data_IF_689100444944
#
_entry.id   IF_689100444944
#
_cell.length_a   1.000
_cell.length_b   1.000
_cell.length_c   1.000
_cell.angle_alpha   90.00
_cell.angle_beta   90.00
_cell.angle_gamma   90.00
#
_symmetry.space_group_name_H-M   'P 1'
#
loop_
_entity.id
_entity.type
_entity.pdbx_description
1 polymer ?
#
# COMPACT_ATOMS: atom_id res chain seq x y z
N UNK A 1 -1.68 8.55 -36.10
CA UNK A 1 -1.07 8.69 -34.43
C UNK A 1 -2.10 8.26 -33.49
N UNK A 2 -2.79 7.79 -33.39
CA UNK A 2 -3.94 7.65 -32.01
C UNK A 2 -3.00 8.36 -30.49
N UNK A 3 -3.82 8.93 -30.17
CA UNK A 3 -3.19 9.05 -28.49
C UNK A 3 -2.64 7.85 -27.83
N UNK A 4 -1.54 7.25 -27.50
CA UNK A 4 -1.52 6.15 -26.39
C UNK A 4 -2.59 6.39 -25.34
N UNK A 5 -3.45 5.76 -24.99
CA UNK A 5 -5.00 5.64 -23.79
C UNK A 5 -3.72 5.28 -22.75
N UNK A 6 -2.69 6.01 -22.04
CA UNK A 6 -2.34 5.49 -20.66
C UNK A 6 -3.59 5.27 -19.67
N UNK A 7 -4.58 4.68 -20.29
CA UNK A 7 -5.49 3.42 -19.52
C UNK A 7 -5.80 2.43 -19.08
N UNK A 8 -6.17 1.63 -18.68
CA UNK A 8 -6.34 0.32 -17.96
C UNK A 8 -7.21 0.19 -19.46
N UNK A 9 -6.93 -1.08 -20.03
CA UNK A 9 -8.09 -1.66 -20.82
C UNK A 9 -9.21 -1.88 -20.90
N UNK A 10 -10.48 -1.32 -21.30
CA UNK A 10 -12.11 -1.82 -20.66
C UNK A 10 -12.04 -3.54 -19.72
N UNK A 11 -11.43 -3.97 -20.69
CA UNK A 11 -11.65 -5.65 -20.19
C UNK A 11 -10.27 -5.74 -18.75
N UNK A 12 -9.99 -4.70 -18.20
CA UNK A 12 -9.45 -4.79 -17.02
C UNK A 12 -10.31 -5.03 -15.54
N UNK A 13 -11.71 -3.68 -15.90
CA UNK A 13 -12.59 -4.00 -15.13
C UNK A 13 -13.76 -4.75 -14.96
N UNK A 14 -13.91 -6.12 -15.39
CA UNK A 14 -14.60 -6.45 -16.05
C UNK A 14 -14.46 -8.46 -15.69
N UNK A 15 -15.31 -9.52 -15.52
CA UNK A 15 -14.20 -10.93 -15.43
C UNK A 15 -13.94 -10.72 -17.50
N UNK A 16 -13.07 -11.97 -17.93
CA UNK A 16 -12.98 -11.95 -19.14
C UNK A 16 -14.06 -13.26 -19.91
N UNK A 17 -14.25 -12.64 -20.58
CA UNK A 17 -15.29 -13.75 -21.61
C UNK A 17 -14.33 -14.63 -22.24
N UNK A 18 -15.33 -15.43 -22.63
CA UNK A 18 -14.63 -16.94 -22.95
C UNK A 18 -13.30 -16.73 -24.23
N UNK A 19 -12.19 -16.87 -23.71
CA UNK A 19 -11.30 -16.85 -24.90
C UNK A 19 -11.09 -15.25 -24.76
N UNK A 20 -11.40 -14.27 -24.54
CA UNK A 20 -10.94 -12.83 -24.40
C UNK A 20 -9.28 -12.88 -23.53
N UNK A 21 -8.36 -12.51 -23.86
CA UNK A 21 -7.08 -12.38 -23.59
C UNK A 21 -6.67 -10.85 -23.50
N UNK A 22 -6.40 -10.33 -21.78
CA UNK A 22 -5.89 -9.55 -21.02
C UNK A 22 -4.33 -9.48 -22.04
N UNK A 23 -4.19 -8.07 -22.14
CA UNK A 23 -2.71 -7.49 -22.61
C UNK A 23 -2.17 -6.60 -21.44
N UNK A 24 -1.14 -7.08 -21.19
CA UNK A 24 -0.50 -6.16 -19.72
C UNK A 24 -0.08 -4.51 -19.91
N UNK A 25 0.18 -3.66 -19.54
CA UNK A 25 0.22 -2.44 -20.03
C UNK A 25 2.35 -2.73 -20.41
N UNK A 26 2.67 -3.13 -19.53
CA UNK A 26 4.32 -3.69 -19.40
C UNK A 26 4.52 -4.98 -20.37
N UNK A 27 4.38 -4.76 -21.59
CA UNK A 27 4.61 -6.15 -22.45
C UNK A 27 5.53 -7.19 -21.80
N UNK A 28 5.70 -8.76 -22.03
CA UNK A 28 6.61 -9.24 -20.91
C UNK A 28 7.85 -9.27 -22.08
N UNK A 29 7.42 -8.79 -24.01
CA UNK A 29 8.49 -8.83 -24.57
C UNK A 29 9.27 -7.28 -24.12
N UNK A 30 9.13 -6.49 -23.30
CA UNK A 30 10.28 -5.28 -23.29
C UNK A 30 10.46 -5.31 -21.82
N UNK A 31 11.41 -6.01 -21.36
CA UNK A 31 12.21 -5.50 -20.27
C UNK A 31 12.12 -3.83 -19.98
N UNK A 32 11.78 -3.97 -19.12
CA UNK A 32 11.62 -2.68 -18.38
C UNK A 32 13.34 -2.64 -16.79
N UNK A 33 13.50 -2.29 -16.45
CA UNK A 33 14.53 -1.93 -15.64
C UNK A 33 13.59 -1.91 -14.35
N UNK A 34 13.25 -3.09 -13.95
CA UNK A 34 12.34 -3.31 -12.42
C UNK A 34 12.96 -2.88 -11.16
N UNK A 35 13.89 -4.47 -10.74
CA UNK A 35 15.10 -4.19 -9.76
C UNK A 35 15.93 -2.84 -9.99
N UNK A 36 16.36 -1.99 -9.60
CA UNK A 36 17.22 -0.92 -9.79
C UNK A 36 17.76 -0.74 -8.29
N UNK A 37 19.04 0.01 -8.22
CA UNK A 37 19.32 0.55 -6.67
C UNK A 37 18.57 1.98 -6.22
N UNK A 38 17.77 2.55 -7.34
CA UNK A 38 16.65 3.20 -7.12
C UNK A 38 15.35 2.43 -6.11
N UNK A 39 15.22 1.52 -7.42
CA UNK A 39 13.33 0.81 -6.46
C UNK A 39 13.80 0.36 -5.33
N UNK A 40 15.16 -0.59 -4.62
CA UNK A 40 15.05 -0.74 -3.89
C UNK A 40 15.75 0.32 -2.65
N UNK A 41 15.87 1.42 -2.90
CA UNK A 41 16.68 2.30 -1.69
C UNK A 41 15.00 2.95 -1.09
N UNK A 42 14.44 3.19 -2.36
CA UNK A 42 13.43 3.87 -1.77
C UNK A 42 12.02 2.71 -1.35
N UNK A 43 12.43 1.65 -1.96
CA UNK A 43 11.34 0.49 -1.54
C UNK A 43 11.65 0.48 0.10
N UNK A 44 12.91 0.27 0.28
CA UNK A 44 13.38 -0.09 1.32
C UNK A 44 12.85 1.20 2.72
N UNK A 45 12.77 2.14 2.29
CA UNK A 45 12.88 3.30 2.69
C UNK A 45 11.26 3.58 3.20
N UNK A 46 10.40 3.04 2.38
CA UNK A 46 9.10 3.35 2.68
C UNK A 46 8.86 2.39 3.55
N UNK A 47 9.27 1.10 3.22
CA UNK A 47 9.00 0.12 4.39
C UNK A 47 9.46 0.44 5.91
N UNK A 48 10.52 0.61 5.99
CA UNK A 48 10.79 1.39 7.34
C UNK A 48 9.64 2.26 8.09
N UNK A 49 9.78 3.31 7.41
CA UNK A 49 8.67 4.37 7.68
C UNK A 49 7.22 3.97 7.83
N UNK A 50 6.81 3.56 6.50
CA UNK A 50 5.34 2.56 6.67
C UNK A 50 5.22 1.61 7.94
N UNK A 51 6.42 0.90 8.27
CA UNK A 51 5.99 -0.47 9.39
C UNK A 51 6.09 0.44 10.86
N UNK A 52 7.26 1.73 10.91
CA UNK A 52 7.05 2.24 12.15
C UNK A 52 5.71 2.67 12.43
N UNK A 53 5.11 3.51 10.94
CA UNK A 53 4.20 4.50 11.50
C UNK A 53 2.58 2.91 11.33
N UNK A 54 2.66 2.48 10.87
CA UNK A 54 1.73 0.85 11.24
C UNK A 54 1.47 0.32 12.34
N UNK A 55 2.80 0.27 13.00
CA UNK A 55 3.30 -0.37 14.30
C UNK A 55 2.80 0.54 14.81
N UNK A 56 2.82 1.53 15.16
CA UNK A 56 2.43 2.82 16.13
C UNK A 56 0.95 3.08 16.27
N UNK A 57 0.14 3.23 15.07
CA UNK A 57 -1.51 3.25 14.46
C UNK A 57 -2.15 1.97 15.29
N UNK A 58 -1.05 1.03 15.08
CA UNK A 58 -2.32 -0.80 15.31
C UNK A 58 -1.49 -0.64 17.01
N UNK A 59 -0.93 -0.46 17.14
CA UNK A 59 -0.61 -0.26 18.75
C UNK A 59 -1.49 0.37 19.67
N UNK A 60 -1.67 1.64 19.13
CA UNK A 60 -2.66 2.81 19.59
C UNK A 60 -3.86 2.95 19.72
N UNK A 61 -4.27 2.48 18.47
CA UNK A 61 -5.79 2.80 18.05
C UNK A 61 -6.41 1.28 17.70
N UNK A 62 -5.39 0.34 17.48
CA UNK A 62 -5.88 -0.91 16.96
C UNK A 62 -6.74 -0.89 15.59
N UNK A 63 -5.89 0.09 14.98
CA UNK A 63 -6.52 0.01 13.48
C UNK A 63 -5.40 0.41 12.65
N UNK A 64 -4.72 -0.38 11.26
CA UNK A 64 -4.24 -0.97 10.29
C UNK A 64 -4.89 0.14 9.41
N UNK A 65 -3.54 0.86 8.57
CA UNK A 65 -4.35 1.28 7.45
C UNK A 65 -3.19 0.95 6.14
N UNK A 66 -4.30 1.21 5.17
CA UNK A 66 -3.41 0.70 3.74
C UNK A 66 -2.28 1.47 3.41
N UNK A 67 -1.65 1.05 3.01
CA UNK A 67 0.07 1.53 2.90
C UNK A 67 0.38 1.29 1.45
N UNK A 68 -0.13 0.47 0.22
CA UNK A 68 -0.02 0.41 -0.96
C UNK A 68 -0.35 1.86 -1.69
N UNK A 69 -1.54 2.36 -1.49
CA UNK A 69 -2.05 3.36 -2.19
C UNK A 69 -1.14 4.74 -2.08
N UNK A 70 -0.76 5.15 -0.59
CA UNK A 70 0.21 6.17 -0.45
C UNK A 70 1.59 5.73 -0.94
N UNK A 71 1.82 4.69 -0.79
CA UNK A 71 3.12 4.73 -1.43
C UNK A 71 3.18 4.79 -2.78
N UNK A 72 2.46 4.27 -3.35
CA UNK A 72 2.60 4.64 -5.28
C UNK A 72 2.04 5.92 -5.07
N UNK A 73 1.46 6.66 -4.81
CA UNK A 73 1.59 7.94 -4.94
C UNK A 73 2.96 8.66 -4.60
N UNK A 74 3.90 8.06 -3.41
CA UNK A 74 4.94 8.86 -3.23
C UNK A 74 6.22 8.65 -4.38
N UNK A 75 5.59 6.99 -4.69
CA UNK A 75 6.75 6.94 -5.94
C UNK A 75 6.21 7.62 -6.92
N UNK A 76 5.54 7.65 -7.52
CA UNK A 76 5.39 7.95 -8.70
C UNK A 76 5.32 9.47 -8.57
N UNK A 77 5.06 10.71 -7.59
CA UNK A 77 5.70 12.00 -6.86
C UNK A 77 7.28 12.17 -6.87
N UNK A 78 7.74 11.56 -6.23
CA UNK A 78 9.45 10.89 -6.96
C UNK A 78 9.59 10.80 -7.77
N UNK A 79 9.39 9.88 -8.43
CA UNK A 79 10.17 9.92 -10.48
C UNK A 79 9.75 10.93 -10.85
N UNK A 80 8.45 11.63 -10.84
CA UNK A 80 7.98 12.84 -11.55
C UNK A 80 8.78 13.79 -10.88
N UNK A 81 9.37 14.17 -9.37
CA UNK A 81 10.29 15.02 -9.10
C UNK A 81 11.97 15.34 -9.67
N UNK A 82 12.22 13.43 -10.21
CA UNK A 82 13.77 13.78 -10.39
C UNK A 82 13.50 13.29 -12.11
N UNK A 83 12.29 13.77 -12.59
CA UNK A 83 12.44 13.33 -14.18
C UNK A 83 12.87 12.26 -14.77
N UNK A 84 12.54 10.77 -13.77
CA UNK A 84 13.00 9.84 -14.31
C UNK A 84 11.28 9.39 -15.59
N UNK A 85 12.20 9.12 -16.46
CA UNK A 85 11.97 8.41 -17.73
C UNK A 85 11.16 6.71 -17.47
N UNK A 86 9.94 6.46 -17.80
CA UNK A 86 9.66 4.67 -17.56
C UNK A 86 9.85 4.21 -16.39
N UNK A 87 9.45 4.82 -15.44
CA UNK A 87 9.46 4.38 -14.13
C UNK A 87 8.37 3.96 -13.27
N UNK A 88 7.76 3.20 -14.40
CA UNK A 88 6.17 2.25 -13.63
C UNK A 88 7.06 1.34 -13.10
N UNK A 89 7.40 0.65 -14.17
CA UNK A 89 8.08 -0.76 -13.32
C UNK A 89 8.86 -0.66 -12.32
N UNK A 90 9.60 0.19 -12.24
CA UNK A 90 10.57 1.18 -11.10
C UNK A 90 9.29 1.18 -9.94
N UNK A 91 8.52 2.39 -10.00
CA UNK A 91 7.61 2.30 -9.10
C UNK A 91 6.54 1.19 -8.26
N UNK A 92 6.08 0.21 -9.23
CA UNK A 92 5.50 -0.84 -9.04
C UNK A 92 6.66 -1.45 -7.79
N UNK A 93 7.71 -1.41 -8.37
CA UNK A 93 8.82 -2.27 -7.35
C UNK A 93 8.78 -1.20 -5.86
N UNK A 94 9.10 0.06 -6.08
CA UNK A 94 8.64 0.69 -4.64
C UNK A 94 7.26 0.36 -3.84
N UNK A 95 6.49 0.52 -4.43
CA UNK A 95 5.37 0.40 -4.03
C UNK A 95 5.03 -1.32 -3.22
N UNK A 96 5.25 -2.16 -3.98
CA UNK A 96 5.72 -3.83 -3.71
C UNK A 96 6.79 -4.24 -2.20
N UNK A 97 7.88 -3.70 -2.26
CA UNK A 97 8.51 -3.51 -1.44
C UNK A 97 7.78 -2.79 0.21
N UNK A 98 7.14 -1.22 -0.59
CA UNK A 98 7.03 -0.50 0.53
C UNK A 98 5.39 -1.31 1.91
N UNK A 99 4.15 -1.82 0.12
CA UNK A 99 3.55 -2.29 0.93
C UNK A 99 3.97 -3.53 1.78
N UNK A 100 4.55 -4.20 1.99
CA UNK A 100 5.11 -5.39 2.27
C UNK A 100 5.13 -5.44 3.69
N UNK A 101 5.63 -3.90 4.41
CA UNK A 101 5.37 -3.47 5.69
C UNK A 101 4.46 -3.16 6.78
N UNK A 102 2.95 -3.11 5.97
CA UNK A 102 1.80 -3.55 6.85
C UNK A 102 1.44 -4.67 7.02
N UNK A 103 1.43 -5.55 6.33
CA UNK A 103 1.47 -7.13 6.17
C UNK A 103 2.70 -8.24 7.40
N UNK A 104 3.82 -7.45 7.46
CA UNK A 104 4.57 -8.00 8.71
C UNK A 104 4.35 -7.24 9.73
N UNK A 105 4.33 -6.16 9.94
CA UNK A 105 3.58 -5.13 10.82
C UNK A 105 2.38 -5.75 11.86
N UNK A 106 1.27 -6.23 10.85
CA UNK A 106 0.44 -6.53 11.13
C UNK A 106 0.32 -8.23 12.25
N UNK A 107 1.18 -9.14 11.89
CA UNK A 107 1.23 -10.01 12.40
C UNK A 107 2.09 -9.81 13.53
N UNK A 108 2.81 -8.65 14.14
CA UNK A 108 3.31 -8.22 15.13
C UNK A 108 2.60 -7.36 16.19
N UNK A 109 2.01 -6.98 16.04
CA UNK A 109 0.92 -6.17 16.70
C UNK A 109 0.09 -6.89 17.38
N UNK A 110 -0.67 -7.95 16.33
CA UNK A 110 -1.51 -8.83 16.95
C UNK A 110 -0.78 -9.38 18.63
N UNK A 111 0.18 -10.59 18.34
CA UNK A 111 0.96 -11.11 18.99
C UNK A 111 1.21 -10.65 20.02
N UNK A 112 2.12 -9.29 19.97
CA UNK A 112 2.95 -8.86 21.57
C UNK A 112 1.99 -8.45 22.52
N UNK A 113 0.73 -7.38 22.03
CA UNK A 113 -0.09 -7.41 23.07
C UNK A 113 -0.89 -8.31 24.04
N UNK A 114 -1.29 -9.52 22.75
CA UNK A 114 -1.48 -10.94 23.73
C UNK A 114 -0.88 -11.51 24.38
N UNK A 115 0.82 -11.69 24.11
CA UNK A 115 1.68 -12.43 25.03
C UNK A 115 1.82 -11.51 26.26
N UNK A 116 1.84 -10.12 26.18
CA UNK A 116 1.90 -9.30 27.24
C UNK A 116 0.51 -9.48 28.01
N UNK A 117 -0.48 -9.53 27.95
CA UNK A 117 -1.88 -9.87 28.45
C UNK A 117 -2.12 -11.21 29.13
N UNK A 118 -1.30 -11.68 28.23
CA UNK A 118 -1.35 -13.39 29.15
C UNK A 118 0.28 -13.39 30.18
N UNK A 119 0.67 -12.32 30.50
CA UNK A 119 1.67 -12.15 31.39
C UNK A 119 2.82 -13.33 31.35
N UNK A 120 3.18 -13.33 29.88
CA UNK A 120 4.24 -14.79 29.51
C UNK A 120 5.42 -13.71 29.22
N UNK A 121 6.64 -14.26 29.34
CA UNK A 121 7.94 -13.50 30.04
C UNK A 121 8.48 -13.62 28.24
N UNK A 122 8.07 -12.22 27.65
CA UNK A 122 8.73 -12.30 26.20
C UNK A 122 9.87 -11.52 26.07
N UNK A 123 11.03 -12.50 25.81
CA UNK A 123 12.08 -11.86 25.68
C UNK A 123 12.06 -11.54 23.99
N UNK A 124 13.04 -10.09 24.02
CA UNK A 124 12.94 -9.76 22.48
C UNK A 124 13.39 -10.99 21.43
N UNK A 125 14.48 -11.18 21.82
CA UNK A 125 14.81 -12.57 20.40
C UNK A 125 13.57 -13.47 20.34
N UNK A 126 12.81 -14.02 21.57
CA UNK A 126 11.74 -14.49 21.29
C UNK A 126 10.56 -13.88 20.62
N UNK A 127 10.54 -12.59 20.15
CA UNK A 127 9.27 -11.71 19.53
C UNK A 127 10.23 -11.39 18.02
N UNK A 128 11.17 -11.13 17.92
CA UNK A 128 12.06 -11.18 16.82
C UNK A 128 11.84 -12.39 15.99
N UNK A 129 12.44 -13.42 16.01
CA UNK A 129 12.49 -14.64 15.96
C UNK A 129 11.53 -15.23 15.12
N UNK A 130 10.32 -15.24 16.28
CA UNK A 130 8.91 -15.68 15.72
C UNK A 130 8.23 -14.48 14.43
N UNK A 131 8.37 -13.48 14.93
CA UNK A 131 8.33 -12.05 13.38
C UNK A 131 8.83 -12.29 12.22
N UNK A 132 10.43 -13.13 12.45
CA UNK A 132 11.25 -13.52 11.62
C UNK A 132 10.87 -14.68 10.41
N UNK A 133 10.31 -15.66 11.47
CA UNK A 133 10.12 -17.07 10.76
C UNK A 133 8.73 -16.79 10.19
N UNK A 134 7.59 -15.77 10.88
CA UNK A 134 5.91 -15.84 10.41
C UNK A 134 6.27 -14.90 8.88
N UNK A 135 7.49 -14.02 8.87
CA UNK A 135 7.54 -13.70 7.52
C UNK A 135 8.29 -14.31 6.79
N UNK A 136 8.69 -15.40 7.01
CA UNK A 136 9.50 -16.43 6.07
C UNK A 136 8.14 -17.37 5.48
N UNK A 137 7.46 -17.86 6.72
CA UNK A 137 6.08 -18.91 6.14
C UNK A 137 5.52 -17.89 5.18
N UNK A 138 4.92 -16.87 5.38
CA UNK A 138 4.37 -15.90 4.24
C UNK A 138 4.78 -15.67 3.03
N UNK A 139 5.94 -15.74 3.01
CA UNK A 139 6.83 -15.84 1.83
C UNK A 139 6.67 -17.33 0.78
N UNK A 140 6.67 -18.24 1.84
CA UNK A 140 6.30 -19.60 1.40
C UNK A 140 4.86 -19.87 0.73
N UNK A 141 3.88 -18.86 1.41
CA UNK A 141 2.23 -19.40 1.47
C UNK A 141 1.93 -18.37 0.36
N UNK A 142 2.62 -17.41 -0.28
CA UNK A 142 2.67 -16.33 -1.03
C UNK A 142 3.11 -17.26 -2.58
N UNK A 143 3.80 -18.17 -2.51
CA UNK A 143 4.00 -19.38 -4.11
C UNK A 143 2.51 -19.57 -4.50
N UNK A 144 2.21 -20.56 -3.47
CA UNK A 144 1.07 -21.43 -4.51
C UNK A 144 -0.35 -20.67 -3.99
N UNK A 145 -0.34 -19.34 -3.71
CA UNK A 145 -1.23 -18.21 -3.81
C UNK A 145 -1.62 -17.52 -5.13
N UNK A 146 -0.08 -17.43 -4.99
CA UNK A 146 -0.11 -16.51 -6.22
C UNK A 146 -0.31 -16.72 -7.96
N UNK A 147 0.04 -18.46 -7.89
CA UNK A 147 -0.46 -19.64 -8.52
C UNK A 147 -2.34 -19.71 -8.90
N UNK A 148 -3.10 -19.67 -7.66
CA UNK A 148 -4.17 -20.06 -7.43
C UNK A 148 -4.71 -18.90 -8.25
N UNK A 149 -4.80 -17.65 -7.15
CA UNK A 149 -5.07 -16.12 -7.68
C UNK A 149 -4.79 -15.35 -8.43
N UNK A 150 -4.13 -15.68 -9.22
CA UNK A 150 -3.38 -14.81 -10.21
C UNK A 150 -3.36 -15.81 -11.55
N UNK A 151 -2.61 -16.83 -11.18
CA UNK A 151 -2.78 -17.62 -12.51
C UNK A 151 -3.87 -18.08 -12.96
N UNK A 152 -4.36 -19.20 -12.21
CA UNK A 152 -5.51 -19.80 -12.47
C UNK A 152 -6.83 -19.34 -12.22
N UNK A 153 -7.25 -18.26 -11.75
CA UNK A 153 -8.10 -17.63 -11.86
C UNK A 153 -8.24 -16.18 -12.23
N UNK A 154 -7.11 -16.19 -13.05
CA UNK A 154 -7.29 -14.79 -13.73
C UNK A 154 -8.51 -14.56 -14.66
N UNK A 155 -8.87 -13.11 -14.24
CA UNK A 155 -10.16 -12.47 -15.24
C UNK A 155 -11.34 -13.00 -14.27
N UNK A 156 -11.04 -13.51 -13.27
CA UNK A 156 -12.40 -13.96 -12.50
C UNK A 156 -12.88 -13.28 -11.43
N UNK A 157 -12.14 -12.74 -10.84
CA UNK A 157 -11.41 -11.66 -8.77
C UNK A 157 -11.89 -10.97 -9.41
N UNK A 158 -12.55 -9.61 -9.08
CA UNK A 158 -12.51 -8.58 -9.20
C UNK A 158 -11.67 -7.91 -8.02
N UNK A 159 -9.97 -7.37 -7.99
CA UNK A 159 -9.52 -6.93 -6.85
C UNK A 159 -8.70 -5.91 -7.02
N UNK A 160 -10.20 -4.89 -6.50
CA UNK A 160 -10.28 -3.79 -6.41
C UNK A 160 -9.49 -2.65 -5.93
N UNK A 161 -8.67 -3.11 -4.69
CA UNK A 161 -7.33 -2.84 -4.12
C UNK A 161 -6.35 -2.44 -5.17
N UNK A 162 -5.71 -3.72 -5.53
CA UNK A 162 -4.81 -3.65 -6.68
C UNK A 162 -5.22 -2.86 -7.64
N UNK A 163 -6.52 -2.92 -7.95
CA UNK A 163 -7.19 -2.17 -9.53
C UNK A 163 -6.47 -0.49 -9.22
N UNK A 164 -7.09 -0.38 -7.91
CA UNK A 164 -7.13 1.98 -7.25
C UNK A 164 -5.17 1.37 -7.30
N UNK A 165 -4.47 0.70 -7.49
CA UNK A 165 -3.04 1.25 -7.37
C UNK A 165 -2.61 1.31 -8.40
N UNK A 166 -2.96 0.38 -9.00
CA UNK A 166 -2.66 0.17 -10.55
C UNK A 166 -3.07 1.57 -11.52
N UNK A 167 -4.25 2.05 -10.99
CA UNK A 167 -4.73 3.06 -11.30
C UNK A 167 -3.77 4.47 -11.56
N UNK A 168 -3.80 4.66 -10.01
CA UNK A 168 -2.24 5.60 -9.25
C UNK A 168 -0.94 5.15 -10.19
N UNK A 169 -0.57 4.38 -10.05
CA UNK A 169 0.58 3.87 -11.35
C UNK A 169 0.80 4.51 -12.71
N UNK A 170 -0.28 3.85 -13.33
CA UNK A 170 -0.54 4.06 -14.73
C UNK A 170 -1.24 5.43 -14.88
N UNK A 171 -1.71 6.26 -13.99
CA UNK A 171 -1.83 7.71 -14.18
C UNK A 171 -0.51 8.64 -13.52
N UNK A 172 0.55 8.16 -13.04
CA UNK A 172 1.41 8.50 -13.07
C UNK A 172 2.69 8.50 -13.96
N UNK A 173 2.13 7.32 -14.33
CA UNK A 173 3.09 7.45 -15.85
C UNK A 173 2.50 8.03 -17.00
N UNK A 174 1.52 8.14 -17.34
CA UNK A 174 0.88 8.96 -18.40
C UNK A 174 1.50 10.62 -18.08
N UNK A 175 1.58 10.45 -17.55
CA UNK A 175 2.32 11.81 -16.74
C UNK A 175 1.38 13.08 -16.72
N UNK A 176 2.14 14.65 -16.93
CA UNK A 176 1.20 15.47 -17.12
C UNK A 176 0.55 15.80 -15.89
N UNK A 177 -0.94 16.31 -15.94
CA UNK A 177 -1.66 16.99 -15.09
C UNK A 177 -2.51 16.02 -14.46
N UNK A 178 -2.33 14.37 -14.75
CA UNK A 178 -3.08 13.35 -13.62
C UNK A 178 -1.87 12.99 -12.34
N UNK A 179 -0.76 13.26 -12.73
CA UNK A 179 0.27 13.06 -11.91
C UNK A 179 0.11 14.22 -11.20
N UNK A 180 0.05 15.68 -11.03
CA UNK A 180 0.46 16.76 -10.25
C UNK A 180 -1.41 16.86 -9.49
N UNK A 181 -2.64 16.14 -9.94
CA UNK A 181 -3.24 16.06 -9.18
C UNK A 181 -3.14 15.48 -8.08
N UNK A 182 -2.89 14.03 -8.24
CA UNK A 182 -2.34 12.82 -7.23
C UNK A 182 -1.41 13.76 -6.39
N UNK A 183 -0.39 14.43 -6.63
CA UNK A 183 0.25 14.97 -5.51
C UNK A 183 -0.28 16.35 -4.81
N UNK A 184 -1.09 16.99 -5.41
CA UNK A 184 -1.91 18.28 -4.66
C UNK A 184 -2.75 17.27 -4.05
N UNK A 185 -4.10 16.16 -4.36
CA UNK A 185 -4.57 15.26 -3.57
C UNK A 185 -3.76 15.25 -2.26
N UNK A 186 -2.87 14.78 -2.51
CA UNK A 186 -1.50 14.07 -1.35
C UNK A 186 -1.09 15.45 -0.24
N UNK A 187 -0.94 16.69 -1.04
CA UNK A 187 -0.47 17.74 -0.70
C UNK A 187 -1.39 18.13 0.31
N UNK A 188 -2.58 17.95 0.10
CA UNK A 188 -3.88 19.01 0.74
C UNK A 188 -4.03 18.03 1.58
N UNK A 189 -4.58 16.64 1.80
CA UNK A 189 -4.86 15.92 2.64
C UNK A 189 -3.75 16.02 3.90
N UNK A 190 -2.68 15.65 3.13
CA UNK A 190 -1.06 15.86 4.25
C UNK A 190 -1.05 17.09 5.33
N UNK A 191 -1.92 18.42 4.51
CA UNK A 191 -1.38 20.11 5.35
C UNK A 191 -2.69 19.39 6.10
N UNK A 192 -3.81 18.56 5.68
CA UNK A 192 -5.30 19.04 6.74
C UNK A 192 -4.90 18.64 7.97
N UNK A 193 -3.91 17.26 7.96
CA UNK A 193 -3.82 16.02 8.64
C UNK A 193 -2.83 16.31 9.77
N UNK A 194 -2.11 17.01 9.66
CA UNK A 194 -0.91 17.78 9.57
C UNK A 194 -1.87 19.45 11.29
N UNK A 195 -2.40 19.89 10.41
CA UNK A 195 -3.03 21.05 11.00
C UNK A 195 -4.05 20.43 12.05
N UNK A 196 -4.40 19.43 11.84
CA UNK A 196 -5.82 18.64 13.02
C UNK A 196 -5.06 17.95 13.93
N UNK A 197 -3.79 17.11 13.85
CA UNK A 197 -2.73 16.21 14.63
C UNK A 197 -1.34 17.47 15.57
N UNK A 198 -1.58 18.73 15.24
CA UNK A 198 -0.55 19.79 15.21
C UNK A 198 -1.42 20.74 16.52
N UNK A 199 -2.41 21.25 15.65
CA UNK A 199 -3.02 22.72 16.86
C UNK A 199 -4.75 21.90 16.94
N UNK A 200 -4.91 20.62 16.81
CA UNK A 200 -6.03 19.89 17.37
C UNK A 200 -7.39 21.02 17.02
N UNK A 201 -7.36 21.48 15.79
CA UNK A 201 -8.26 22.25 15.90
C UNK A 201 -9.96 21.75 15.48
N UNK A 202 -9.88 20.28 15.78
CA UNK A 202 -11.21 19.38 15.82
C UNK A 202 -10.76 18.43 16.27
N UNK A 203 -11.64 18.02 17.99
CA UNK A 203 -11.07 16.89 18.62
C UNK A 203 -11.02 15.55 17.27
N UNK A 204 -10.12 14.71 16.97
CA UNK A 204 -10.17 13.64 16.65
C UNK A 204 -10.73 12.48 16.83
N UNK A 205 -11.64 12.14 18.08
CA UNK A 205 -12.50 11.24 18.58
C UNK A 205 -13.59 12.05 18.60
N UNK A 206 -14.63 11.43 18.13
CA UNK A 206 -16.07 11.83 18.20
C UNK A 206 -16.48 10.98 19.72
N UNK A 207 -16.71 11.64 20.79
CA UNK A 207 -16.85 11.15 22.10
C UNK A 207 -18.68 11.49 22.11
N UNK A 208 -19.36 11.00 22.93
CA UNK A 208 -20.30 10.88 23.29
C UNK A 208 -21.24 11.87 24.06
N UNK A 209 -19.65 12.29 24.76
CA UNK A 209 -19.98 13.27 25.43
C UNK A 209 -20.08 14.67 25.11
N UNK A 210 -19.83 14.52 23.95
CA UNK A 210 -19.83 16.15 22.46
C UNK A 210 -21.39 16.29 22.78
N UNK A 211 -22.53 15.25 22.64
CA UNK A 211 -23.63 15.65 22.79
C UNK A 211 -24.37 15.64 24.27
N UNK A 212 -25.27 16.77 24.74
CA UNK A 212 -25.39 16.71 26.27
C UNK A 212 -26.66 15.76 26.37
N UNK A 213 -26.96 14.82 26.00
CA UNK A 213 -28.54 13.99 25.96
C UNK A 213 -27.56 12.39 25.65
N UNK A 214 -26.36 12.39 25.54
CA UNK A 214 -25.70 11.02 25.57
C UNK A 214 -24.71 10.92 26.44
N UNK A 215 -24.44 12.03 27.72
CA UNK A 215 -23.49 12.27 28.69
C UNK A 215 -23.67 11.01 29.77
N UNK A 216 -24.43 10.57 30.13
CA UNK A 216 -24.65 9.17 30.69
C UNK A 216 -24.09 7.74 30.17
N UNK A 217 -24.00 7.45 28.92
CA UNK A 217 -23.68 6.72 28.49
C UNK A 217 -21.88 6.27 27.87
N UNK A 218 -21.41 7.37 29.08
CA UNK A 218 -20.02 7.44 28.41
C UNK A 218 -18.78 7.06 29.83
#
# INVERSE_FOLDING_TARGET
>A
MEPTKTSLPENAYRPLQDGEKYVPIVPAAKPLPEITPWSLLWGLLFAAIFSMAAAYLGLKIGQVFEAAIPIAILAVGLSVFTGRKNALSENVMIQSIGAASGVVVAGAIFTIPAIYILELDAKFFQIFLASLFGGFLGILFLIPFRRYFVQEMHGQFPFPEATATTEVLVAGEAGGEQAKILLKAMAIGGIYDFIIGTFHWWGEVFTSRALPFMKGIA
#
